data_IF_751819271960
#
_entry.id   IF_751819271960
#
_cell.length_a   1.000
_cell.length_b   1.000
_cell.length_c   1.000
_cell.angle_alpha   90.00
_cell.angle_beta   90.00
_cell.angle_gamma   90.00
#
_symmetry.space_group_name_H-M   'P 1'
#
loop_
_entity.id
_entity.type
_entity.pdbx_description
1 polymer ?
#
# COMPACT_ATOMS: atom_id res chain seq x y z
N UNK A 1 16.35 -19.33 9.24
CA UNK A 1 17.78 -18.51 8.41
C UNK A 1 16.97 -17.48 8.39
N UNK A 2 17.63 -16.06 8.78
CA UNK A 2 16.81 -14.83 8.80
C UNK A 2 15.89 -14.37 7.22
N UNK A 3 15.77 -13.38 7.51
CA UNK A 3 14.99 -13.12 6.06
C UNK A 3 16.08 -12.03 5.12
N UNK A 4 16.58 -12.80 4.33
CA UNK A 4 17.51 -12.23 3.37
C UNK A 4 17.18 -10.54 3.42
N UNK A 5 18.26 -9.72 3.65
CA UNK A 5 17.97 -8.02 2.78
C UNK A 5 16.98 -8.26 1.62
N UNK A 6 15.89 -7.40 1.00
CA UNK A 6 15.45 -7.00 -0.40
C UNK A 6 16.43 -6.72 -0.99
N UNK A 7 17.03 -5.91 -0.71
CA UNK A 7 18.37 -5.25 -2.19
C UNK A 7 19.24 -6.46 -2.28
N UNK A 8 19.26 -7.50 -1.71
CA UNK A 8 20.20 -8.58 -1.96
C UNK A 8 19.24 -9.54 -2.73
N UNK A 9 18.11 -9.45 -2.58
CA UNK A 9 16.98 -10.57 -3.43
C UNK A 9 16.89 -9.73 -4.66
N UNK A 10 16.67 -8.58 -5.05
CA UNK A 10 16.31 -7.74 -6.01
C UNK A 10 17.97 -7.69 -6.88
N UNK A 11 19.09 -7.92 -6.50
CA UNK A 11 19.91 -7.99 -7.20
C UNK A 11 19.72 -8.93 -8.04
N UNK A 12 19.54 -9.76 -7.41
CA UNK A 12 20.02 -11.20 -8.13
C UNK A 12 18.70 -11.84 -8.60
N UNK A 13 17.55 -11.93 -8.80
CA UNK A 13 16.08 -11.79 -9.02
C UNK A 13 15.27 -11.28 -9.17
N UNK A 14 14.12 -11.01 -9.47
CA UNK A 14 12.81 -10.69 -9.86
C UNK A 14 12.19 -11.17 -7.64
N UNK A 15 11.52 -10.20 -7.66
CA UNK A 15 10.46 -10.64 -6.30
C UNK A 15 9.71 -10.64 -6.25
N UNK A 16 7.95 -11.90 -6.84
CA UNK A 16 7.38 -11.44 -7.12
C UNK A 16 6.43 -11.19 -5.53
N UNK A 17 5.30 -10.49 -5.90
CA UNK A 17 4.13 -9.60 -4.93
C UNK A 17 3.15 -10.10 -5.21
N UNK A 18 2.42 -10.28 -4.02
CA UNK A 18 0.90 -10.62 -3.87
C UNK A 18 -0.05 -10.10 -4.63
N UNK A 19 -0.92 -10.68 -5.15
CA UNK A 19 -2.79 -10.21 -5.72
C UNK A 19 -3.30 -8.95 -5.24
N UNK A 20 -4.33 -8.58 -5.51
CA UNK A 20 -5.11 -7.43 -4.67
C UNK A 20 -6.26 -8.35 -3.42
N UNK A 21 -5.94 -7.60 -2.37
CA UNK A 21 -7.03 -8.50 -1.72
C UNK A 21 -8.52 -7.81 -1.44
N UNK A 22 -9.04 -6.63 -1.67
CA UNK A 22 -9.85 -6.19 -2.32
C UNK A 22 -11.23 -6.87 -3.20
N UNK A 23 -10.04 -7.69 -4.12
CA UNK A 23 -11.08 -8.20 -4.84
C UNK A 23 -11.94 -10.06 -4.27
N UNK A 24 -11.15 -10.20 -3.15
CA UNK A 24 -11.93 -11.22 -2.03
C UNK A 24 -12.72 -10.71 -1.17
N UNK A 25 -12.12 -9.44 -0.29
CA UNK A 25 -13.18 -9.25 0.09
C UNK A 25 -14.15 -8.00 -0.86
N UNK A 26 -14.89 -8.23 -1.61
CA UNK A 26 -15.36 -7.54 -2.17
C UNK A 26 -16.49 -7.06 -1.86
N UNK A 27 -16.30 -5.67 -1.16
CA UNK A 27 -17.36 -4.73 -0.14
C UNK A 27 -18.03 -3.83 -0.78
N UNK A 28 -19.69 -3.89 0.12
CA UNK A 28 -20.41 -2.38 -0.70
C UNK A 28 -19.89 -1.17 -0.71
N UNK A 29 -19.85 -0.56 -1.76
CA UNK A 29 -19.02 1.11 -2.31
C UNK A 29 -19.05 1.77 -0.92
N UNK A 30 -18.09 2.56 -0.44
CA UNK A 30 -17.55 2.54 0.82
C UNK A 30 -17.15 1.88 2.05
N UNK A 31 -17.43 0.48 2.01
CA UNK A 31 -16.73 -0.08 3.09
C UNK A 31 -15.24 -0.71 2.35
N UNK A 32 -14.27 0.00 3.75
CA UNK A 32 -12.45 -0.20 3.40
C UNK A 32 -12.57 -2.06 3.62
N UNK A 33 -11.55 -2.40 2.78
CA UNK A 33 -11.59 -4.06 2.65
C UNK A 33 -10.42 -4.32 3.97
N UNK A 34 -10.34 -2.86 4.61
CA UNK A 34 -8.89 -2.98 5.64
C UNK A 34 -9.57 -3.41 7.16
N UNK A 35 -10.77 -3.36 6.88
CA UNK A 35 -12.04 -3.87 8.07
C UNK A 35 -11.82 -5.45 8.19
N UNK A 36 -11.85 -6.20 7.51
CA UNK A 36 -11.25 -7.11 7.74
C UNK A 36 -10.25 -7.63 8.55
N UNK A 37 -9.09 -6.71 8.64
CA UNK A 37 -8.20 -7.23 9.73
C UNK A 37 -8.71 -7.23 11.26
N UNK A 38 -10.30 -7.00 11.67
CA UNK A 38 -10.52 -6.69 12.74
C UNK A 38 -11.44 -7.77 12.63
N UNK A 39 -12.53 -7.34 11.72
CA UNK A 39 -13.79 -8.11 11.69
C UNK A 39 -13.67 -9.75 11.05
N UNK A 40 -12.62 -10.33 10.10
CA UNK A 40 -12.55 -11.15 9.77
C UNK A 40 -10.87 -11.90 9.72
N UNK A 41 -9.95 -11.85 10.72
CA UNK A 41 -8.51 -12.01 10.70
C UNK A 41 -8.38 -13.07 9.99
N UNK A 42 -8.94 -14.35 10.36
CA UNK A 42 -8.84 -15.45 9.52
C UNK A 42 -8.75 -15.52 7.91
N UNK A 43 -9.88 -14.88 7.52
CA UNK A 43 -9.88 -14.68 6.16
C UNK A 43 -8.85 -13.82 5.64
N UNK A 44 -8.24 -12.91 6.31
CA UNK A 44 -7.09 -12.48 5.91
C UNK A 44 -5.67 -13.14 5.66
N UNK A 45 -5.62 -14.10 6.46
CA UNK A 45 -4.69 -14.95 6.89
C UNK A 45 -4.66 -16.07 5.55
N UNK A 46 -5.95 -16.44 5.69
CA UNK A 46 -6.26 -17.51 4.02
C UNK A 46 -6.15 -16.78 3.00
N UNK A 47 -5.98 -15.80 2.63
CA UNK A 47 -5.86 -14.57 1.45
C UNK A 47 -4.50 -14.89 0.92
N UNK A 48 -3.56 -14.28 2.39
CA UNK A 48 -1.96 -14.35 2.03
C UNK A 48 -1.52 -15.27 2.07
N UNK A 49 -2.20 -16.58 2.56
CA UNK A 49 -1.73 -18.27 2.51
C UNK A 49 -2.18 -18.28 1.44
N UNK A 50 -3.23 -18.52 0.46
CA UNK A 50 -3.37 -18.58 -0.75
C UNK A 50 -2.66 -17.93 -2.02
N UNK A 51 -2.04 -16.05 -1.80
CA UNK A 51 -0.90 -16.15 -2.46
C UNK A 51 0.36 -16.80 -2.16
N UNK A 52 0.90 -16.79 -1.31
CA UNK A 52 2.11 -17.95 -0.95
C UNK A 52 2.08 -19.00 -1.56
N UNK A 53 0.79 -19.28 -1.36
CA UNK A 53 0.91 -20.97 -2.20
C UNK A 53 0.64 -21.18 -3.58
N UNK A 54 0.18 -19.71 -4.28
CA UNK A 54 0.56 -19.94 -5.97
C UNK A 54 2.07 -18.76 -6.04
N UNK A 55 3.05 -18.82 -5.12
CA UNK A 55 4.04 -18.63 -5.24
C UNK A 55 4.54 -16.64 -4.94
N UNK A 56 3.73 -16.47 -4.00
CA UNK A 56 4.40 -14.50 -4.17
C UNK A 56 5.30 -15.29 -2.83
N UNK A 57 6.30 -14.67 -3.03
CA UNK A 57 7.23 -14.31 -1.87
C UNK A 57 7.39 -12.85 -1.18
N UNK A 58 6.63 -11.68 -1.64
CA UNK A 58 6.29 -10.31 -0.67
C UNK A 58 4.85 -10.55 -0.99
N UNK A 59 4.46 -10.14 0.49
CA UNK A 59 3.36 -9.86 0.85
C UNK A 59 3.26 -8.39 1.07
N UNK A 60 2.05 -7.78 1.07
CA UNK A 60 1.44 -6.56 1.04
C UNK A 60 1.05 -6.21 2.19
N UNK A 61 0.49 -5.48 3.20
CA UNK A 61 -0.43 -5.88 4.39
C UNK A 61 -1.88 -4.51 3.97
N UNK A 62 -2.85 -5.83 4.57
CA UNK A 62 -3.99 -5.28 3.88
C UNK A 62 -4.27 -3.63 4.64
N UNK A 63 -3.72 -2.18 4.19
CA UNK A 63 -3.57 -0.97 4.69
C UNK A 63 -3.85 -0.02 3.74
N UNK A 64 -4.08 -0.25 2.55
CA UNK A 64 -3.82 0.84 1.27
C UNK A 64 -4.95 2.12 1.44
N UNK A 65 -5.98 1.66 2.32
CA UNK A 65 -6.67 2.37 2.32
C UNK A 65 -6.17 3.36 3.70
N UNK A 66 -5.26 2.82 4.36
CA UNK A 66 -5.56 3.63 5.62
C UNK A 66 -4.87 5.36 5.85
N UNK A 67 -4.22 5.21 4.90
CA UNK A 67 -3.45 6.65 5.07
C UNK A 67 -4.56 7.76 4.49
N UNK A 68 -5.30 7.44 3.79
CA UNK A 68 -6.97 8.63 3.46
C UNK A 68 -8.04 8.31 4.99
N UNK A 69 -8.13 7.64 5.78
CA UNK A 69 -8.15 7.62 6.78
C UNK A 69 -7.84 7.83 7.93
N UNK A 70 -6.58 8.12 7.87
CA UNK A 70 -6.05 9.10 9.08
C UNK A 70 -5.96 10.41 8.79
N UNK A 71 -5.46 10.85 7.30
CA UNK A 71 -5.93 12.32 6.76
C UNK A 71 -7.05 12.64 6.70
N UNK A 72 -8.18 12.13 6.87
CA UNK A 72 -9.78 12.41 7.49
C UNK A 72 -10.07 12.21 8.71
N UNK A 73 -8.95 12.12 10.00
CA UNK A 73 -9.17 11.63 11.21
C UNK A 73 -10.26 10.86 11.49
N UNK A 74 -10.21 9.84 10.87
CA UNK A 74 -11.07 8.58 10.97
C UNK A 74 -10.73 7.88 11.99
N UNK A 75 -11.70 7.41 12.87
CA UNK A 75 -11.48 6.81 14.77
C UNK A 75 -10.75 5.38 13.90
N UNK A 76 -9.79 4.47 14.68
CA UNK A 76 -9.61 3.64 14.37
C UNK A 76 -8.72 2.98 13.71
N UNK A 77 -8.19 3.88 12.57
CA UNK A 77 -6.82 3.42 11.60
C UNK A 77 -6.03 2.76 12.36
N UNK A 78 -5.63 3.28 13.35
CA UNK A 78 -4.37 2.94 14.03
C UNK A 78 -4.69 1.38 14.42
N UNK A 79 -5.60 0.74 15.02
CA UNK A 79 -5.73 -0.33 15.39
C UNK A 79 -5.89 -1.36 14.02
N UNK A 80 -6.60 -0.73 12.65
CA UNK A 80 -6.52 -2.07 11.91
C UNK A 80 -5.37 -1.82 11.34
N UNK A 81 -4.07 -0.30 11.32
CA UNK A 81 -2.98 -0.63 10.88
C UNK A 81 -1.97 -2.25 11.78
N UNK A 82 -1.92 -1.71 12.71
CA UNK A 82 -1.83 -2.92 14.13
C UNK A 82 -2.09 -4.13 13.34
N UNK A 83 -3.09 -4.66 13.75
CA UNK A 83 -3.55 -5.73 12.54
C UNK A 83 -3.56 -6.14 11.26
N UNK A 84 -3.77 -5.68 10.69
CA UNK A 84 -3.14 -5.30 9.27
C UNK A 84 -1.49 -5.90 9.00
N UNK A 85 -0.58 -5.20 9.62
CA UNK A 85 0.66 -5.92 9.65
C UNK A 85 0.99 -7.13 10.45
N UNK A 86 0.10 -7.01 11.61
CA UNK A 86 0.22 -8.73 12.50
C UNK A 86 -0.01 -9.96 11.42
N UNK A 87 -0.76 -9.84 10.78
CA UNK A 87 -1.54 -10.65 10.34
C UNK A 87 -0.57 -11.16 8.91
N UNK A 88 -0.48 -10.10 8.52
CA UNK A 88 0.73 -9.75 6.84
C UNK A 88 2.11 -10.88 7.62
N UNK A 89 2.82 -10.92 8.77
CA UNK A 89 3.65 -10.94 9.22
C UNK A 89 3.57 -12.57 9.69
N UNK A 90 2.25 -12.80 10.31
CA UNK A 90 1.85 -14.06 10.92
C UNK A 90 1.85 -14.53 9.21
N UNK A 91 1.36 -14.71 8.53
CA UNK A 91 0.97 -15.34 7.49
C UNK A 91 2.61 -15.58 6.77
N UNK A 92 3.45 -14.52 6.42
CA UNK A 92 4.37 -14.90 6.03
C UNK A 92 5.44 -15.53 6.91
N UNK A 93 5.30 -15.60 7.88
CA UNK A 93 6.41 -16.33 8.63
C UNK A 93 7.82 -16.00 8.19
N UNK A 94 8.75 -16.57 8.22
CA UNK A 94 10.10 -17.00 7.52
C UNK A 94 10.22 -16.72 5.54
N UNK A 95 9.11 -17.51 5.15
CA UNK A 95 8.73 -17.22 3.79
C UNK A 95 8.88 -16.44 2.95
N UNK A 96 8.07 -15.23 3.38
CA UNK A 96 8.06 -14.09 2.87
C UNK A 96 8.26 -12.96 3.27
N UNK A 97 9.08 -11.94 2.67
CA UNK A 97 9.01 -10.23 2.84
C UNK A 97 7.28 -9.77 2.98
N UNK A 98 7.53 -8.67 4.29
CA UNK A 98 6.22 -7.96 4.24
C UNK A 98 6.34 -6.50 4.29
N UNK A 99 5.47 -5.96 3.22
CA UNK A 99 5.75 -4.85 3.10
C UNK A 99 4.33 -3.48 3.19
N UNK A 100 4.47 -2.58 3.67
CA UNK A 100 3.49 -1.45 4.02
C UNK A 100 3.19 -1.11 2.92
N UNK A 101 1.44 -1.95 2.78
CA UNK A 101 0.76 -1.14 1.57
C UNK A 101 0.00 -0.03 1.50
N UNK A 102 0.66 1.37 1.20
CA UNK A 102 -0.21 2.55 1.85
C UNK A 102 -0.20 3.62 0.34
N UNK A 103 -1.26 3.62 0.11
CA UNK A 103 -2.45 4.27 -0.58
C UNK A 103 -2.52 5.93 -0.38
N UNK A 104 -2.41 6.54 -1.26
CA UNK A 104 -2.43 8.11 -1.52
C UNK A 104 -3.55 8.71 -0.18
N UNK A 105 -2.67 9.17 0.68
CA UNK A 105 -3.36 10.39 1.72
C UNK A 105 -4.58 11.21 1.36
N UNK A 106 -4.75 12.02 0.32
CA UNK A 106 -5.47 12.48 -0.53
C UNK A 106 -6.52 12.10 -1.98
N UNK A 107 -7.84 12.05 -1.83
CA UNK A 107 -8.52 12.09 -2.68
C UNK A 107 -8.09 12.14 -3.94
N UNK A 108 -7.58 11.32 -4.92
CA UNK A 108 -7.13 10.94 -6.21
C UNK A 108 -7.63 11.62 -7.33
N UNK A 109 -8.60 13.18 -6.50
CA UNK A 109 -9.56 13.97 -7.66
C UNK A 109 -8.99 15.29 -6.94
N UNK A 110 -8.14 16.07 -7.52
CA UNK A 110 -7.70 17.18 -7.17
C UNK A 110 -8.74 18.29 -7.53
N UNK A 111 -9.62 18.50 -6.51
CA UNK A 111 -11.45 19.47 -6.55
C UNK A 111 -11.68 20.14 -5.88
N UNK A 112 -10.72 20.11 -4.55
CA UNK A 112 -10.78 20.76 -3.84
C UNK A 112 -9.36 22.42 -3.94
N UNK A 113 -10.36 23.51 -4.28
CA UNK A 113 -8.82 24.73 -3.99
C UNK A 113 -7.64 24.20 -2.72
N UNK A 114 -6.69 24.09 -2.73
CA UNK A 114 -5.56 24.60 -1.86
C UNK A 114 -5.86 25.21 -1.19
N UNK A 115 -6.23 25.07 0.12
CA UNK A 115 -6.47 26.08 0.96
C UNK A 115 -4.99 26.67 1.03
N UNK A 116 -4.93 28.20 1.03
CA UNK A 116 -3.68 28.83 0.69
C UNK A 116 -3.06 28.23 2.03
N UNK A 117 -2.11 27.77 1.80
CA UNK A 117 -1.18 26.99 3.33
C UNK A 117 -1.33 27.64 3.65
N UNK A 118 -1.61 27.66 5.51
CA UNK A 118 -1.02 28.20 6.48
C UNK A 118 0.06 28.64 6.59
N UNK A 119 0.72 29.64 7.33
CA UNK A 119 2.34 30.19 6.70
C UNK A 119 3.11 28.68 7.48
N UNK A 120 2.64 27.81 8.36
CA UNK A 120 3.54 27.17 9.24
C UNK A 120 3.65 25.93 8.50
N UNK A 121 3.28 25.53 7.51
CA UNK A 121 3.91 24.17 6.68
C UNK A 121 4.84 24.39 5.64
N UNK A 122 6.18 24.98 6.24
CA UNK A 122 7.35 25.68 5.19
C UNK A 122 7.84 24.02 5.28
N UNK A 123 7.40 23.25 3.90
CA UNK A 123 8.48 22.17 3.22
C UNK A 123 9.67 22.68 2.96
N UNK A 124 10.99 21.85 3.49
CA UNK A 124 11.99 22.02 3.09
C UNK A 124 11.98 21.61 1.75
N UNK A 125 13.22 22.11 1.21
CA UNK A 125 13.34 21.65 -0.67
C UNK A 125 13.92 20.79 -0.99
N UNK A 126 13.95 19.43 0.10
CA UNK A 126 14.54 18.15 -0.44
C UNK A 126 13.95 17.19 -1.20
N UNK A 127 12.88 17.30 -1.43
CA UNK A 127 11.76 16.38 -1.96
C UNK A 127 11.46 16.55 -3.31
N UNK A 128 12.21 17.61 -3.81
CA UNK A 128 11.73 17.79 -5.68
C UNK A 128 11.86 17.07 -6.14
N UNK A 129 13.01 15.80 -6.25
CA UNK A 129 13.57 14.46 -6.93
C UNK A 129 12.98 13.15 -7.39
N UNK A 130 11.54 12.91 -6.66
CA UNK A 130 10.89 12.29 -6.44
C UNK A 130 9.22 11.92 -6.61
N UNK A 131 9.15 12.73 -7.84
CA UNK A 131 7.71 13.07 -8.69
C UNK A 131 8.72 13.43 -10.22
N UNK A 132 7.88 12.00 -10.70
CA UNK A 132 8.35 11.59 -12.24
C UNK A 132 8.32 13.27 -13.14
N UNK A 133 9.30 12.92 -13.98
CA UNK A 133 9.87 13.75 -15.46
C UNK A 133 8.70 14.62 -16.16
N UNK A 134 8.45 15.79 -16.40
CA UNK A 134 8.11 16.31 -16.69
C UNK A 134 7.72 16.40 -18.62
N UNK A 135 6.90 15.79 -19.33
CA UNK A 135 6.37 15.27 -20.75
C UNK A 135 7.75 15.91 -21.59
N UNK A 136 8.23 14.46 -22.15
CA UNK A 136 8.80 14.52 -23.58
C UNK A 136 7.34 14.81 -24.42
N UNK A 137 7.41 16.16 -25.21
CA UNK A 137 6.30 16.08 -26.51
C UNK A 137 6.93 15.02 -27.78
N UNK A 138 6.37 14.07 -28.06
CA UNK A 138 6.50 13.07 -29.18
C UNK A 138 5.41 13.94 -30.33
N UNK A 139 6.63 14.66 -31.19
CA UNK A 139 6.14 15.42 -32.66
C UNK A 139 5.59 14.57 -33.51
N UNK A 140 3.95 14.28 -33.91
CA UNK A 140 3.78 13.34 -34.54
C UNK A 140 3.96 14.59 -36.27
N UNK A 141 5.20 14.05 -37.04
CA UNK A 141 5.41 14.42 -38.33
C UNK A 141 6.30 13.70 -39.53
N UNK A 142 6.43 12.54 -39.76
CA UNK A 142 6.63 12.74 -41.28
C UNK A 142 6.11 11.13 -41.75
N UNK A 143 5.37 10.67 -42.46
CA UNK A 143 5.25 10.42 -44.09
C UNK A 143 6.63 10.76 -44.71
#
# INVERSE_FOLDING_TARGET
MGLKDVRSILEKRVLVFDGAMGTYYQTQPGQECEQANLTDPEGILRVHRAYLAAGAEALKTNTFGLPRMAAAGAPGWQALAEAGWRLARQAAGEKAAVFADLGPALPIWGLLPIPRASPLLRFTSGWRKYFWPRGQHVSSSRL
#
